data_IF_658491088124
#
_entry.id   IF_658491088124
#
_cell.length_a   1.000
_cell.length_b   1.000
_cell.length_c   1.000
_cell.angle_alpha   90.00
_cell.angle_beta   90.00
_cell.angle_gamma   90.00
#
_symmetry.space_group_name_H-M   'P 1'
#
loop_
_entity.id
_entity.type
_entity.pdbx_description
1 polymer ?
#
# COMPACT_ATOMS: atom_id res chain seq x y z
N UNK A 1 -3.30 0.48 -21.55
CA UNK A 1 -2.58 0.25 -21.17
C UNK A 1 -2.63 0.10 -19.74
N UNK A 2 -2.87 -0.86 -18.61
CA UNK A 2 -3.06 -1.28 -17.51
C UNK A 2 -1.92 -0.40 -16.71
N UNK A 3 -2.21 0.64 -16.30
CA UNK A 3 -0.65 1.05 -15.63
C UNK A 3 -0.98 0.44 -13.95
N UNK A 4 -0.43 0.24 -13.19
CA UNK A 4 -0.54 -0.32 -11.94
C UNK A 4 1.24 -0.29 -11.62
N UNK A 5 1.20 0.05 -10.35
CA UNK A 5 2.62 0.47 -9.54
C UNK A 5 2.98 2.03 -9.70
N UNK A 6 2.56 2.60 -9.86
CA UNK A 6 2.68 4.19 -10.15
C UNK A 6 2.45 4.80 -8.24
N UNK A 7 3.73 6.02 -8.69
CA UNK A 7 3.96 6.84 -6.88
C UNK A 7 4.16 5.87 -5.90
N UNK A 8 4.92 5.19 -6.71
CA UNK A 8 5.13 3.79 -4.80
C UNK A 8 6.39 4.56 -4.09
N UNK A 9 6.04 4.00 -2.65
CA UNK A 9 6.54 4.40 -1.34
C UNK A 9 6.96 3.17 -0.75
N UNK A 10 8.10 3.20 -0.67
CA UNK A 10 8.81 1.67 0.33
C UNK A 10 9.38 2.19 1.75
N UNK A 11 9.16 1.47 2.63
CA UNK A 11 10.12 1.59 3.97
C UNK A 11 9.87 -0.34 4.59
N UNK A 12 10.42 -0.34 5.10
CA UNK A 12 10.85 -1.57 5.84
C UNK A 12 10.32 -1.46 7.73
N UNK A 13 10.15 -2.65 8.01
CA UNK A 13 9.41 -2.50 9.61
C UNK A 13 10.41 -3.04 10.37
N UNK A 14 11.13 -3.22 11.12
CA UNK A 14 11.98 -3.23 12.51
C UNK A 14 12.59 -5.47 11.94
N UNK A 15 11.78 -5.64 11.46
CA UNK A 15 12.15 -7.27 11.21
C UNK A 15 13.11 -7.21 9.45
N UNK A 16 12.64 -6.15 8.93
CA UNK A 16 13.03 -5.91 7.90
C UNK A 16 12.17 -5.77 6.65
N UNK A 17 10.63 -6.75 6.75
CA UNK A 17 10.08 -6.71 5.89
C UNK A 17 9.93 -5.29 5.02
N UNK A 18 9.38 -5.67 3.96
CA UNK A 18 8.88 -4.48 3.00
C UNK A 18 7.62 -4.39 3.21
N UNK A 19 7.53 -2.74 2.70
CA UNK A 19 6.02 -2.54 2.99
C UNK A 19 6.24 -1.36 1.90
N UNK A 20 5.24 -1.46 0.93
CA UNK A 20 4.77 -0.83 -0.74
C UNK A 20 3.85 0.30 -0.44
N UNK A 21 3.16 1.08 -1.01
CA UNK A 21 2.30 1.90 -1.21
C UNK A 21 2.72 2.08 -2.68
N UNK A 22 1.11 2.03 -3.58
CA UNK A 22 1.29 2.37 -4.80
C UNK A 22 0.03 2.56 -5.36
N UNK A 23 -0.19 2.86 -6.51
CA UNK A 23 -1.46 3.71 -7.29
C UNK A 23 -1.18 2.48 -8.50
N UNK A 24 -2.89 2.05 -8.29
CA UNK A 24 -3.41 1.16 -9.45
C UNK A 24 -4.29 2.79 -10.30
N UNK A 25 -4.00 3.31 -11.30
CA UNK A 25 -4.18 3.83 -11.85
C UNK A 25 -5.34 3.53 -12.94
N UNK A 26 -5.21 2.82 -13.44
CA UNK A 26 -6.12 1.83 -14.30
C UNK A 26 -7.37 1.67 -13.65
N UNK A 27 -7.70 1.25 -12.37
CA UNK A 27 -8.66 0.90 -11.51
C UNK A 27 -8.73 2.22 -10.93
N UNK A 28 -8.04 3.30 -10.50
CA UNK A 28 -8.05 4.30 -9.43
C UNK A 28 -7.92 3.97 -8.07
N UNK A 29 -7.18 2.99 -7.74
CA UNK A 29 -7.43 2.56 -6.18
C UNK A 29 -5.71 2.63 -5.72
N UNK A 30 -5.95 3.26 -4.35
CA UNK A 30 -4.38 2.83 -3.69
C UNK A 30 -4.53 1.30 -3.34
N UNK A 31 -3.50 1.05 -3.49
CA UNK A 31 -2.61 -0.50 -3.20
C UNK A 31 -1.39 -0.62 -2.47
N UNK A 32 -1.72 -1.61 -1.52
CA UNK A 32 -0.45 -2.28 -0.77
C UNK A 32 0.23 -3.59 -0.80
N UNK A 33 1.23 -3.40 -0.74
CA UNK A 33 2.16 -4.96 -0.91
C UNK A 33 3.46 -4.95 0.28
N UNK A 34 2.74 -6.29 1.18
CA UNK A 34 3.85 -6.51 2.26
C UNK A 34 4.68 -7.54 1.68
N UNK A 35 6.01 -7.68 1.66
CA UNK A 35 6.66 -9.02 1.99
C UNK A 35 6.75 -9.63 3.33
N UNK A 36 6.45 -10.93 3.35
CA UNK A 36 6.97 -11.62 4.96
C UNK A 36 6.92 -12.67 4.42
N UNK A 37 8.61 -13.13 5.49
CA UNK A 37 8.93 -14.46 4.67
C UNK A 37 9.13 -13.81 2.92
N UNK A 38 8.95 -14.92 2.57
CA UNK A 38 9.41 -15.24 1.24
C UNK A 38 8.18 -15.29 0.52
N UNK A 39 6.82 -14.29 0.79
CA UNK A 39 5.60 -14.07 -0.11
C UNK A 39 5.80 -12.73 0.45
N UNK A 40 4.58 -12.17 -1.28
CA UNK A 40 4.23 -11.16 -1.13
C UNK A 40 2.38 -11.12 -0.93
N UNK A 41 2.44 -10.36 0.21
CA UNK A 41 0.87 -9.92 0.14
C UNK A 41 0.10 -8.54 -0.11
N UNK A 42 -0.82 -8.65 -1.33
CA UNK A 42 -1.38 -8.02 -1.86
C UNK A 42 -2.63 -7.23 -1.39
N UNK A 43 -3.00 -6.01 -1.34
CA UNK A 43 -3.71 -5.73 -0.94
C UNK A 43 -4.70 -4.54 -1.91
N UNK A 44 -5.85 -3.80 -1.79
CA UNK A 44 -6.18 -2.59 -2.16
C UNK A 44 -6.94 -2.20 -0.66
N UNK A 45 -6.67 -0.74 -0.13
CA UNK A 45 -6.35 -0.23 0.70
C UNK A 45 -7.59 0.66 1.01
N UNK A 46 -8.14 1.35 -0.71
CA UNK A 46 -8.85 2.59 -0.88
C UNK A 46 -9.45 1.79 -2.17
N UNK A 47 -10.75 1.79 -2.18
CA UNK A 47 -11.73 1.25 -3.55
C UNK A 47 -12.11 2.78 -4.35
N UNK A 48 -11.79 3.69 -3.53
CA UNK A 48 -12.73 5.19 -4.29
C UNK A 48 -11.96 5.37 -5.45
N UNK A 49 -12.83 5.30 -6.66
CA UNK A 49 -11.76 5.96 -7.57
C UNK A 49 -10.84 6.93 -7.27
N UNK A 50 -10.29 6.79 -8.12
CA UNK A 50 -8.79 8.53 -8.11
C UNK A 50 -8.43 8.16 -7.09
N UNK A 51 -8.27 7.06 -6.07
CA UNK A 51 -7.44 7.12 -4.76
C UNK A 51 -5.90 6.69 -5.15
N UNK A 52 -4.91 7.53 -4.39
CA UNK A 52 -3.52 6.63 -4.37
C UNK A 52 -2.70 7.54 -4.74
N UNK A 53 -2.91 8.45 -5.59
CA UNK A 53 -2.13 9.52 -6.03
C UNK A 53 -0.82 10.23 -5.51
N UNK A 54 0.85 10.32 -5.39
CA UNK A 54 1.58 10.35 -5.27
C UNK A 54 1.68 10.08 -3.67
N UNK A 55 1.41 8.52 -3.03
CA UNK A 55 1.43 7.83 -2.61
C UNK A 55 2.93 8.18 -1.68
N UNK A 56 2.66 8.14 0.10
CA UNK A 56 3.67 8.12 0.61
C UNK A 56 3.78 7.25 1.79
N UNK A 57 4.66 6.87 2.59
CA UNK A 57 4.49 5.75 3.30
C UNK A 57 6.13 5.94 4.48
N UNK A 58 5.32 5.67 5.40
CA UNK A 58 6.30 5.54 6.85
C UNK A 58 5.75 3.97 7.62
N UNK A 59 6.56 3.91 8.72
CA UNK A 59 6.45 2.43 9.64
C UNK A 59 7.26 3.30 11.01
N UNK A 60 6.03 3.70 11.75
CA UNK A 60 6.32 4.03 13.08
C UNK A 60 7.16 2.75 13.73
N UNK A 61 7.35 3.23 15.28
CA UNK A 61 8.10 2.47 16.17
C UNK A 61 7.20 1.36 16.64
N UNK A 62 6.01 0.92 16.23
CA UNK A 62 5.27 -0.06 16.65
C UNK A 62 5.31 -1.26 15.41
N UNK A 63 5.83 -0.55 14.32
CA UNK A 63 5.70 -1.55 12.78
C UNK A 63 4.30 -1.08 12.19
N UNK A 64 3.55 -0.15 12.80
CA UNK A 64 2.47 0.31 12.46
C UNK A 64 2.78 1.44 11.14
N UNK A 65 2.16 0.68 9.81
CA UNK A 65 2.15 1.48 8.67
C UNK A 65 1.37 2.36 8.35
N UNK A 66 1.73 4.11 7.89
CA UNK A 66 1.07 5.19 7.70
C UNK A 66 1.25 5.45 6.37
N UNK A 67 0.39 6.02 5.42
CA UNK A 67 -0.03 5.72 4.61
C UNK A 67 -0.91 7.61 4.20
N UNK A 68 0.20 8.33 3.49
CA UNK A 68 -0.58 9.79 3.04
C UNK A 68 -0.55 9.66 1.25
N UNK A 69 -1.44 10.14 0.72
CA UNK A 69 -2.12 9.86 -0.75
C UNK A 69 -2.95 10.86 -0.98
N UNK A 70 -2.99 11.58 -2.08
CA UNK A 70 -4.00 12.42 -2.76
C UNK A 70 -5.12 11.39 -3.69
N UNK A 71 -6.50 11.94 -3.57
CA UNK A 71 -7.88 11.39 -4.00
C UNK A 71 -7.58 12.40 -5.45
N UNK A 72 -7.19 11.82 -7.11
CA UNK A 72 -7.36 12.95 -7.94
C UNK A 72 -9.32 13.26 -8.08
N UNK A 73 -9.92 12.61 -8.10
CA UNK A 73 -11.12 13.16 -8.38
C UNK A 73 -11.94 14.44 -7.39
N UNK A 74 -11.22 14.41 -6.19
CA UNK A 74 -11.83 15.31 -4.76
C UNK A 74 -10.81 16.42 -4.86
N UNK A 75 -9.33 16.12 -4.75
CA UNK A 75 -8.44 16.65 -4.68
C UNK A 75 -7.83 16.82 -3.08
N UNK A 76 -8.27 15.92 -2.30
CA UNK A 76 -8.46 15.88 -0.58
C UNK A 76 -7.34 14.71 -0.64
N UNK A 77 -6.37 15.25 0.38
CA UNK A 77 -5.37 14.18 0.96
C UNK A 77 -5.74 13.55 2.24
N UNK A 78 -5.81 12.30 1.77
CA UNK A 78 -6.56 11.24 2.55
C UNK A 78 -5.10 10.27 2.97
N UNK A 79 -5.41 9.86 4.41
CA UNK A 79 -4.81 9.02 5.21
C UNK A 79 -5.11 7.62 5.81
N UNK A 80 -4.29 6.85 5.71
CA UNK A 80 -4.67 5.15 6.13
C UNK A 80 -3.21 4.99 7.23
N UNK A 81 -3.73 4.13 8.44
CA UNK A 81 -2.71 3.54 9.38
C UNK A 81 -3.36 1.84 9.10
N UNK A 82 -2.10 0.92 9.19
CA UNK A 82 -2.56 -0.57 9.20
C UNK A 82 -1.44 -0.37 10.22
N UNK A 83 -2.39 -1.28 11.34
CA UNK A 83 -1.77 -1.99 12.53
C UNK A 83 -0.60 -2.88 12.17
N UNK A 84 0.25 -3.04 13.02
CA UNK A 84 1.18 -4.23 12.87
C UNK A 84 0.00 -5.49 13.00
N UNK A 85 -0.40 -5.59 14.29
CA UNK A 85 -1.68 -6.95 14.88
C UNK A 85 -2.22 -6.15 14.02
N UNK A 86 -2.86 -6.07 13.06
CA UNK A 86 -3.84 -6.14 11.84
C UNK A 86 -3.30 -6.77 10.77
N UNK A 87 -2.46 -7.86 10.53
CA UNK A 87 -2.91 -8.34 8.89
C UNK A 87 -3.95 -8.64 8.56
N UNK A 88 -4.15 -8.43 7.36
CA UNK A 88 -5.69 -8.54 6.76
C UNK A 88 -5.57 -10.20 6.14
N UNK A 89 -6.51 -10.87 7.11
CA UNK A 89 -6.60 -12.12 6.11
C UNK A 89 -6.01 -12.08 4.79
N UNK A 90 -5.54 -12.58 4.57
CA UNK A 90 -4.63 -12.12 3.13
C UNK A 90 -5.01 -12.90 1.67
N UNK A 91 -5.83 -11.63 0.98
CA UNK A 91 -6.13 -12.26 -0.17
C UNK A 91 -4.90 -12.05 -1.73
N UNK A 92 -4.70 -13.04 -2.33
CA UNK A 92 -3.83 -13.58 -3.49
C UNK A 92 -1.98 -13.30 -2.78
N UNK A 93 -1.68 -14.58 -2.71
CA UNK A 93 -0.40 -14.84 -2.37
C UNK A 93 0.40 -14.93 -3.59
N UNK A 94 1.44 -13.74 -3.89
CA UNK A 94 2.19 -14.42 -5.64
C UNK A 94 3.27 -14.48 -4.61
N UNK A 95 4.00 -15.52 -5.35
CA UNK A 95 5.23 -16.33 -5.79
C UNK A 95 6.07 -15.37 -5.60
N UNK A 96 7.15 -15.19 -4.74
CA UNK A 96 8.78 -14.69 -5.77
C UNK A 96 9.06 -15.58 -6.70
N UNK A 97 9.60 -15.22 -7.83
CA UNK A 97 10.20 -15.96 -8.79
C UNK A 97 11.61 -16.21 -8.35
#
# INVERSE_FOLDING_TARGET
>A
TDDVGEWPSLALDSNGDAHISYSDTFNGRLRYAQKAYDFWYLNTLDYTSGAGKFSDLAVDDQDGVHIGYINENNHNLSYIKIPDAQLPELPEVVNSY
#
